data_IF_325752090727
#
_entry.id   IF_325752090727
#
_cell.length_a   1.000
_cell.length_b   1.000
_cell.length_c   1.000
_cell.angle_alpha   90.00
_cell.angle_beta   90.00
_cell.angle_gamma   90.00
#
_symmetry.space_group_name_H-M   'P 1'
#
loop_
_entity.id
_entity.type
_entity.pdbx_description
1 polymer ?
#
# COMPACT_ATOMS: atom_id res chain seq x y z
N UNK A 1 9.82 23.95 -7.42
CA UNK A 1 8.93 23.47 -8.14
C UNK A 1 9.45 22.57 -9.34
N UNK A 2 9.51 21.31 -9.28
CA UNK A 2 10.02 20.62 -10.46
C UNK A 2 9.22 21.47 -12.04
N UNK A 3 10.40 21.35 -12.78
CA UNK A 3 9.99 22.43 -13.83
C UNK A 3 9.36 21.31 -14.92
N UNK A 4 8.52 21.50 -15.75
CA UNK A 4 7.34 20.63 -16.90
C UNK A 4 8.72 20.24 -17.83
N UNK A 5 9.77 20.47 -17.80
CA UNK A 5 10.55 19.46 -18.45
C UNK A 5 11.52 18.54 -17.84
N UNK A 6 11.61 18.72 -16.25
CA UNK A 6 12.17 17.70 -15.86
C UNK A 6 10.89 16.48 -15.57
N UNK A 7 9.63 16.75 -14.94
CA UNK A 7 8.44 16.44 -15.24
C UNK A 7 8.61 15.19 -16.50
N UNK A 8 8.54 15.50 -17.74
CA UNK A 8 8.66 15.02 -19.07
C UNK A 8 10.29 14.08 -19.02
N UNK A 9 11.05 14.39 -18.59
CA UNK A 9 12.40 13.79 -18.18
C UNK A 9 12.40 12.56 -17.32
N UNK A 10 11.67 12.61 -16.09
CA UNK A 10 10.92 11.62 -15.09
C UNK A 10 10.66 10.57 -16.01
N UNK A 11 9.19 11.25 -16.58
CA UNK A 11 8.35 10.34 -17.15
C UNK A 11 8.53 9.90 -18.09
N UNK A 12 9.91 9.99 -18.95
CA UNK A 12 10.39 9.65 -20.66
C UNK A 12 11.84 8.52 -20.27
N UNK A 13 12.05 8.95 -18.59
CA UNK A 13 13.15 7.72 -18.19
C UNK A 13 13.17 6.78 -18.81
N UNK A 14 12.34 6.33 -18.71
CA UNK A 14 12.52 4.37 -19.05
C UNK A 14 12.72 3.86 -20.44
N UNK A 15 12.34 4.89 -21.09
CA UNK A 15 12.43 4.49 -22.59
C UNK A 15 13.74 4.91 -23.10
N UNK A 16 14.86 5.67 -21.92
CA UNK A 16 16.39 5.68 -22.56
C UNK A 16 17.02 4.99 -22.23
N UNK A 17 16.48 3.79 -21.45
CA UNK A 17 17.30 2.76 -21.23
C UNK A 17 16.76 1.15 -22.04
N UNK A 18 17.54 0.57 -22.57
CA UNK A 18 17.14 -1.01 -23.38
C UNK A 18 17.86 -2.24 -22.30
N UNK A 19 18.36 -1.99 -21.24
CA UNK A 19 18.74 -3.26 -20.74
C UNK A 19 18.20 -3.21 -19.19
N UNK A 20 17.96 -3.92 -18.72
CA UNK A 20 17.70 -3.85 -17.05
C UNK A 20 16.02 -5.10 -17.29
N UNK A 21 15.63 -4.73 -15.79
CA UNK A 21 14.55 -5.27 -15.61
C UNK A 21 12.94 -4.87 -16.44
N UNK A 22 12.66 -6.27 -16.55
CA UNK A 22 11.23 -5.45 -17.19
C UNK A 22 9.71 -5.17 -16.41
N UNK A 23 8.85 -4.11 -16.84
CA UNK A 23 8.13 -4.15 -16.07
C UNK A 23 6.87 -5.12 -15.60
N UNK A 24 6.99 -6.22 -16.33
CA UNK A 24 6.05 -7.53 -16.34
C UNK A 24 6.69 -8.35 -15.03
N UNK A 25 7.89 -8.36 -15.28
CA UNK A 25 9.43 -9.10 -14.56
C UNK A 25 8.91 -8.65 -12.91
N UNK A 26 8.70 -7.50 -12.81
CA UNK A 26 8.77 -6.88 -11.29
C UNK A 26 7.32 -6.86 -11.41
N UNK A 27 6.55 -6.62 -12.04
CA UNK A 27 5.01 -6.77 -11.22
C UNK A 27 5.05 -8.18 -10.99
N UNK A 28 5.24 -9.29 -11.80
CA UNK A 28 5.23 -10.75 -11.21
C UNK A 28 5.64 -10.72 -9.92
N UNK A 29 6.88 -10.22 -9.36
CA UNK A 29 7.23 -10.44 -8.49
C UNK A 29 6.77 -9.52 -6.99
N UNK A 30 6.23 -8.50 -7.16
CA UNK A 30 5.19 -7.63 -6.31
C UNK A 30 3.87 -8.53 -6.12
N UNK A 31 3.58 -9.09 -7.16
CA UNK A 31 1.88 -10.14 -6.96
C UNK A 31 2.48 -10.91 -5.96
N UNK A 32 3.33 -11.77 -6.13
CA UNK A 32 3.75 -12.83 -5.20
C UNK A 32 4.02 -11.88 -4.07
N UNK A 33 3.70 -11.16 -3.33
CA UNK A 33 3.96 -10.17 -2.12
C UNK A 33 2.39 -10.21 -1.81
N UNK A 34 1.75 -9.85 -2.81
CA UNK A 34 0.19 -9.81 -2.26
C UNK A 34 -1.17 -10.95 -2.87
N UNK A 35 -0.41 -11.98 -3.36
CA UNK A 35 -1.85 -13.31 -3.68
C UNK A 35 -1.77 -13.98 -2.60
N UNK A 36 -0.84 -14.15 -1.48
CA UNK A 36 -0.41 -15.01 -0.66
C UNK A 36 -1.47 -14.93 0.47
N UNK A 37 -2.28 -16.04 0.60
CA UNK A 37 -3.16 -15.71 1.76
C UNK A 37 -3.11 -15.70 3.14
N UNK A 38 -1.48 -15.79 3.67
CA UNK A 38 -0.52 -15.70 4.61
C UNK A 38 -0.30 -14.20 4.63
N UNK A 39 -0.09 -13.37 3.87
CA UNK A 39 0.08 -12.06 3.54
C UNK A 39 -1.12 -10.87 3.80
N UNK A 40 -2.26 -11.38 2.97
CA UNK A 40 -3.01 -10.97 2.43
C UNK A 40 -4.28 -10.61 3.26
N UNK A 41 -4.85 -12.48 3.87
CA UNK A 41 -5.83 -12.18 3.83
C UNK A 41 -6.28 -12.71 5.86
N UNK A 42 -5.04 -13.43 5.79
CA UNK A 42 -4.90 -14.17 7.78
C UNK A 42 -3.51 -13.19 7.54
N UNK A 43 -3.28 -12.06 8.33
CA UNK A 43 -1.96 -11.75 8.61
C UNK A 43 -1.67 -11.68 9.79
N UNK A 44 -0.46 -11.44 9.91
CA UNK A 44 0.46 -11.38 11.23
C UNK A 44 1.01 -10.31 10.95
N UNK A 45 1.88 -9.77 12.07
CA UNK A 45 2.67 -8.68 12.37
C UNK A 45 4.01 -9.19 11.60
N UNK A 46 4.70 -10.03 12.01
CA UNK A 46 5.67 -11.15 11.43
C UNK A 46 6.25 -10.99 9.86
N UNK A 47 4.24 -11.47 9.69
CA UNK A 47 4.62 -11.74 7.74
C UNK A 47 4.22 -10.60 7.13
N UNK A 48 3.75 -9.79 7.56
CA UNK A 48 3.88 -7.94 6.90
C UNK A 48 4.84 -7.45 6.93
N UNK A 49 5.83 -7.58 7.95
CA UNK A 49 7.24 -7.39 8.11
C UNK A 49 8.17 -7.98 6.73
N UNK A 50 7.87 -8.93 6.80
CA UNK A 50 8.48 -10.11 5.63
C UNK A 50 8.24 -9.38 4.58
N UNK A 51 6.92 -9.21 4.47
CA UNK A 51 6.35 -8.82 2.80
C UNK A 51 6.32 -7.08 2.45
N UNK A 52 6.69 -6.31 3.36
CA UNK A 52 7.43 -5.19 3.55
C UNK A 52 8.71 -5.16 3.23
N UNK A 53 9.15 -5.44 3.66
CA UNK A 53 10.96 -5.73 3.49
C UNK A 53 11.07 -6.36 2.09
N UNK A 54 10.38 -7.36 1.35
CA UNK A 54 10.61 -7.80 0.38
C UNK A 54 9.79 -7.00 -0.97
N UNK A 55 9.02 -5.94 -0.29
CA UNK A 55 8.40 -5.25 -1.39
C UNK A 55 9.49 -3.53 -1.47
N UNK A 56 9.98 -3.45 -0.41
CA UNK A 56 11.35 -2.14 -0.26
C UNK A 56 12.71 -2.93 -1.34
N UNK A 57 12.93 -4.51 -1.24
CA UNK A 57 13.63 -4.61 -1.88
C UNK A 57 13.32 -4.61 -3.66
N UNK A 58 12.38 -4.71 -3.94
CA UNK A 58 11.63 -4.70 -5.27
C UNK A 58 12.18 -3.37 -5.66
N UNK A 59 11.46 -2.31 -4.96
CA UNK A 59 11.52 -0.56 -5.11
C UNK A 59 12.98 -0.09 -4.83
N UNK A 60 13.83 -0.76 -3.98
CA UNK A 60 15.45 -0.35 -3.80
C UNK A 60 15.87 -1.00 -4.82
N UNK A 61 16.03 -2.03 -5.29
CA UNK A 61 16.47 -2.65 -6.44
C UNK A 61 16.71 -3.33 -7.60
N UNK A 62 15.35 -3.45 -7.76
CA UNK A 62 14.03 -3.53 -9.59
C UNK A 62 14.41 -2.02 -10.24
N UNK A 63 13.10 -1.55 -9.51
CA UNK A 63 12.92 -0.04 -10.13
C UNK A 63 13.50 0.58 -10.55
N UNK A 64 14.71 1.08 -10.12
CA UNK A 64 15.90 1.86 -10.65
C UNK A 64 16.71 1.82 -12.05
N UNK A 65 16.16 -0.12 -11.99
CA UNK A 65 16.95 -0.33 -13.19
C UNK A 65 15.25 -1.01 -14.10
N UNK A 66 14.28 -0.30 -14.13
CA UNK A 66 13.28 -0.59 -14.72
C UNK A 66 13.29 -0.03 -16.31
N UNK A 67 12.92 -1.07 -17.55
CA UNK A 67 13.18 0.12 -18.75
C UNK A 67 11.71 -0.33 -19.21
N UNK A 68 11.92 0.63 -20.38
CA UNK A 68 10.76 0.27 -21.70
C UNK A 68 11.11 0.15 -23.08
N UNK A 69 10.34 -1.14 -23.68
CA UNK A 69 10.69 -1.19 -25.21
C UNK A 69 10.41 -0.15 -26.17
N UNK A 70 9.10 0.41 -25.32
CA UNK A 70 8.09 0.75 -26.69
C UNK A 70 6.96 1.86 -25.41
N UNK A 71 6.49 2.42 -26.25
CA UNK A 71 5.69 3.16 -25.40
C UNK A 71 4.47 2.41 -24.29
N UNK A 72 3.96 1.57 -24.82
CA UNK A 72 3.01 0.14 -24.23
C UNK A 72 4.09 -0.03 -23.16
N UNK A 73 5.32 -0.50 -23.01
CA UNK A 73 5.94 -0.96 -22.03
C UNK A 73 6.30 0.05 -20.80
N UNK A 74 6.28 1.33 -21.62
CA UNK A 74 6.39 2.42 -20.66
C UNK A 74 5.25 3.07 -19.66
N UNK A 75 3.79 2.63 -20.21
CA UNK A 75 2.90 2.89 -19.27
C UNK A 75 2.43 1.76 -18.38
N UNK A 76 3.42 0.47 -18.81
CA UNK A 76 3.51 -0.45 -17.78
C UNK A 76 4.48 -0.38 -16.81
N UNK A 77 5.76 0.16 -17.07
CA UNK A 77 6.44 0.79 -15.48
C UNK A 77 6.44 1.34 -15.47
N UNK A 78 5.16 2.77 -15.42
CA UNK A 78 4.73 3.06 -14.39
C UNK A 78 3.64 2.91 -14.11
N UNK A 79 2.93 1.84 -14.34
CA UNK A 79 1.84 1.35 -13.00
C UNK A 79 2.62 0.37 -12.49
N UNK A 80 3.63 -0.06 -12.52
CA UNK A 80 4.42 -1.30 -11.99
C UNK A 80 5.06 -0.56 -10.59
N UNK A 81 5.97 0.52 -11.23
CA UNK A 81 6.00 1.71 -10.27
C UNK A 81 4.67 2.46 -9.14
N UNK A 82 3.63 2.46 -9.60
CA UNK A 82 2.51 2.39 -8.41
C UNK A 82 1.72 1.54 -7.83
N UNK A 83 2.12 0.11 -8.11
CA UNK A 83 1.41 -0.90 -7.34
C UNK A 83 3.01 -1.23 -6.48
N UNK A 84 3.97 -0.98 -7.14
CA UNK A 84 5.35 -1.22 -6.02
C UNK A 84 4.47 -0.07 -4.63
N UNK A 85 4.40 1.34 -5.20
CA UNK A 85 4.32 2.25 -4.32
C UNK A 85 2.85 1.94 -3.25
N UNK A 86 1.56 1.88 -3.61
CA UNK A 86 0.60 1.32 -2.92
C UNK A 86 0.65 -0.06 -2.46
N UNK A 87 1.34 -1.57 -2.67
CA UNK A 87 1.72 -2.15 -2.39
C UNK A 87 2.88 -2.04 -0.47
N UNK A 88 3.54 -1.20 -0.72
CA UNK A 88 4.51 -0.65 0.18
C UNK A 88 3.39 0.10 1.36
N UNK A 89 1.90 0.91 1.07
CA UNK A 89 1.70 1.85 1.78
C UNK A 89 0.59 1.03 2.45
N UNK A 90 0.23 0.00 1.33
CA UNK A 90 -0.64 -0.78 2.37
C UNK A 90 -0.37 -1.65 3.58
N UNK A 91 0.51 -2.18 3.12
CA UNK A 91 1.37 -2.87 4.14
C UNK A 91 1.87 -2.42 5.46
N UNK A 92 2.44 -0.96 5.37
CA UNK A 92 2.11 -0.30 6.48
C UNK A 92 1.64 0.45 7.15
N UNK A 93 0.35 0.61 6.35
CA UNK A 93 -0.89 0.69 7.33
C UNK A 93 -1.47 -0.40 7.82
N UNK A 94 -1.66 -1.46 7.16
CA UNK A 94 -1.83 -2.92 7.84
C UNK A 94 -0.65 -3.05 9.30
N UNK A 95 0.21 -2.87 9.48
CA UNK A 95 1.23 -3.03 10.04
C UNK A 95 0.54 -1.64 11.72
N UNK A 96 0.75 -0.72 10.93
CA UNK A 96 0.36 0.25 12.35
C UNK A 96 -1.00 -0.41 13.17
N UNK A 97 -1.77 -0.66 12.20
CA UNK A 97 -3.20 -0.85 12.48
C UNK A 97 -3.50 -2.44 12.98
N UNK A 98 -3.11 -2.32 14.95
CA UNK A 98 -3.65 -3.51 15.15
C UNK A 98 -4.86 -3.67 15.92
N UNK A 99 -5.98 -4.23 15.20
CA UNK A 99 -7.36 -4.47 15.55
C UNK A 99 -7.45 -5.87 14.15
N UNK A 100 -8.86 -6.21 14.06
CA UNK A 100 -9.17 -6.84 13.10
C UNK A 100 -10.62 -6.05 12.71
N UNK A 101 -10.85 -5.67 11.45
CA UNK A 101 -12.14 -5.41 10.99
C UNK A 101 -12.23 -5.19 9.60
N UNK A 102 -13.51 -5.82 9.11
CA UNK A 102 -14.25 -5.82 7.96
C UNK A 102 -12.56 -7.02 7.04
N UNK A 103 -12.23 -6.48 6.16
CA UNK A 103 -11.37 -7.32 5.02
C UNK A 103 -9.64 -6.84 5.90
N UNK A 104 -9.94 -6.23 6.75
CA UNK A 104 -8.40 -6.06 7.50
C UNK A 104 -8.46 -7.38 8.45
N UNK A 105 -7.83 -8.81 8.48
CA UNK A 105 -7.68 -9.62 9.90
C UNK A 105 -6.31 -9.66 10.52
N UNK A 106 -5.70 -9.01 11.32
CA UNK A 106 -4.88 -9.36 12.10
C UNK A 106 -4.74 -10.84 13.36
N UNK A 107 -4.21 -11.57 13.25
CA UNK A 107 -3.89 -12.80 14.11
C UNK A 107 -3.73 -12.70 15.21
N UNK A 108 -2.74 -11.54 15.36
CA UNK A 108 -1.73 -10.89 16.44
C UNK A 108 -2.81 -10.15 17.27
N UNK A 109 -3.91 -9.69 16.87
CA UNK A 109 -5.01 -8.51 17.27
C UNK A 109 -6.58 -8.84 16.39
N UNK A 110 -6.85 -10.49 17.03
CA UNK A 110 -8.03 -10.70 16.20
C UNK A 110 -9.58 -10.13 16.44
N UNK A 111 -9.22 -8.74 17.67
CA UNK A 111 -10.58 -8.36 17.92
C UNK A 111 -10.79 -6.72 17.21
N UNK A 112 -11.78 -6.49 17.32
CA UNK A 112 -12.36 -4.90 17.17
C UNK A 112 -12.05 -3.82 17.83
N UNK A 113 -11.36 -3.15 17.55
CA UNK A 113 -11.10 -2.38 18.76
C UNK A 113 -11.76 -0.53 18.40
N UNK A 114 -12.42 -0.30 19.09
CA UNK A 114 -13.64 0.76 18.79
C UNK A 114 -13.07 2.22 19.52
N UNK A 115 -12.18 1.87 20.46
CA UNK A 115 -11.07 2.91 21.15
C UNK A 115 -10.41 3.68 20.71
N UNK A 116 -9.28 3.14 19.70
CA UNK A 116 -8.14 3.43 19.53
C UNK A 116 -8.19 3.51 17.64
N UNK A 117 -9.20 2.40 16.84
CA UNK A 117 -8.85 1.77 16.00
C UNK A 117 -10.22 2.32 15.12
N UNK A 118 -10.96 2.96 15.87
CA UNK A 118 -12.87 3.66 14.96
C UNK A 118 -12.54 4.89 14.55
N UNK A 119 -11.23 5.27 13.08
CA UNK A 119 -10.73 6.00 12.68
C UNK A 119 -10.18 5.52 11.38
N UNK A 120 -10.24 6.59 10.19
CA UNK A 120 -9.61 6.52 8.83
C UNK A 120 -8.17 6.33 8.97
N UNK A 121 -7.81 5.70 8.57
CA UNK A 121 -6.06 6.14 8.46
C UNK A 121 -5.45 6.55 7.17
N UNK A 122 -5.02 7.99 7.26
CA UNK A 122 -4.55 8.65 6.00
C UNK A 122 -3.55 8.41 6.03
N UNK A 123 -2.54 8.23 4.83
CA UNK A 123 -1.55 8.41 4.77
C UNK A 123 -1.49 10.01 3.97
N UNK A 124 -0.24 10.43 4.25
CA UNK A 124 0.06 12.12 3.45
C UNK A 124 1.89 11.73 3.43
N UNK A 125 2.06 12.39 2.42
CA UNK A 125 3.36 12.65 2.16
C UNK A 125 4.01 13.16 2.84
N UNK A 126 5.35 13.08 3.27
CA UNK A 126 6.14 13.63 4.54
C UNK A 126 7.42 15.21 3.82
N UNK A 127 6.82 15.87 4.45
CA UNK A 127 6.90 16.94 4.42
C UNK A 127 6.40 17.78 2.76
N UNK A 128 6.52 18.95 2.64
CA UNK A 128 5.89 19.51 1.43
C UNK A 128 6.52 19.42 0.11
N UNK A 129 7.59 18.32 -0.22
CA UNK A 129 8.34 18.67 -1.25
C UNK A 129 7.09 18.30 -2.64
N UNK A 130 7.58 18.87 -3.25
CA UNK A 130 6.97 18.73 -4.71
C UNK A 130 8.15 18.52 -5.73
N UNK A 131 8.37 17.56 -6.50
CA UNK A 131 7.11 16.51 -6.55
C UNK A 131 7.34 15.68 -4.49
N UNK A 132 6.76 14.90 -4.36
CA UNK A 132 6.55 14.41 -3.05
C UNK A 132 7.85 13.38 -3.25
N UNK A 133 8.95 13.03 -2.37
CA UNK A 133 9.49 11.71 -2.65
C UNK A 133 8.99 10.66 -2.44
N UNK A 134 8.07 10.12 -3.75
CA UNK A 134 7.64 8.74 -3.54
C UNK A 134 7.89 7.72 -2.51
N UNK A 135 9.35 7.89 -2.24
CA UNK A 135 9.83 6.67 -1.46
C UNK A 135 10.49 7.57 0.00
N UNK A 136 9.72 8.36 -0.11
CA UNK A 136 9.93 8.66 1.77
C UNK A 136 8.51 8.41 2.78
N UNK A 137 9.27 7.75 3.95
CA UNK A 137 8.12 7.28 4.83
C UNK A 137 6.72 8.10 4.67
N UNK A 138 5.74 7.84 4.44
CA UNK A 138 4.53 8.36 4.54
C UNK A 138 3.98 8.74 6.53
N UNK A 139 3.39 9.83 6.55
CA UNK A 139 3.06 10.10 7.68
C UNK A 139 1.51 9.76 7.70
N UNK A 140 1.49 8.74 8.69
CA UNK A 140 -0.05 8.69 9.03
C UNK A 140 -0.79 8.91 9.83
N UNK A 141 -1.96 9.58 9.28
CA UNK A 141 -2.99 10.47 10.46
C UNK A 141 -4.42 9.77 10.46
N UNK A 142 -4.46 9.79 11.66
CA UNK A 142 -5.85 9.03 12.37
C UNK A 142 -7.11 10.17 12.49
N UNK A 143 -7.91 9.73 11.87
CA UNK A 143 -9.14 10.75 11.01
C UNK A 143 -10.49 10.36 11.75
N UNK A 144 -10.96 10.96 12.51
CA UNK A 144 -12.35 10.15 13.49
C UNK A 144 -13.00 10.24 11.70
N UNK A 145 -14.24 8.74 12.29
CA UNK A 145 -15.13 8.59 11.60
C UNK A 145 -16.06 9.40 11.41
N UNK A 146 -16.93 10.11 10.31
CA UNK A 146 -18.16 11.29 11.03
C UNK A 146 -19.03 10.19 10.66
N UNK A 147 -19.39 9.68 11.86
CA UNK A 147 -20.96 8.37 11.81
C UNK A 147 -21.88 9.24 11.86
N UNK A 148 -22.61 10.06 12.47
CA UNK A 148 -23.28 11.32 12.18
C UNK A 148 -23.63 11.56 10.84
N UNK A 149 -22.64 11.52 10.55
CA UNK A 149 -22.90 12.21 8.71
C UNK A 149 -23.08 10.64 7.73
N UNK A 150 -22.85 9.77 8.29
CA UNK A 150 -23.53 8.51 7.77
C UNK A 150 -24.68 7.77 8.27
N UNK A 151 -25.43 8.52 9.53
CA UNK A 151 -26.48 7.62 10.48
C UNK A 151 -27.38 8.95 9.32
N UNK A 152 -26.90 10.39 9.20
CA UNK A 152 -28.33 11.09 8.37
C UNK A 152 -28.38 10.68 6.91
N UNK A 153 -27.59 9.89 6.15
CA UNK A 153 -27.68 9.23 5.00
C UNK A 153 -28.34 7.70 4.99
N UNK A 154 -29.00 7.28 6.30
CA UNK A 154 -29.61 6.03 6.82
C UNK A 154 -28.82 4.79 6.57
N UNK A 155 -26.83 5.25 6.84
CA UNK A 155 -26.33 4.35 6.80
C UNK A 155 -26.00 3.75 8.39
N UNK A 156 -26.68 2.70 8.83
CA UNK A 156 -26.17 2.00 10.38
C UNK A 156 -24.99 1.76 10.03
N UNK A 157 -23.76 1.99 11.39
CA UNK A 157 -22.85 1.09 11.49
C UNK A 157 -22.99 -0.24 11.77
N UNK A 158 -22.43 -0.67 10.85
CA UNK A 158 -22.00 -2.29 10.89
C UNK A 158 -21.51 -2.99 12.90
N UNK A 159 -22.38 -3.56 13.10
CA UNK A 159 -22.73 -3.97 14.70
C UNK A 159 -20.84 -4.88 14.74
N UNK A 160 -20.11 -5.23 15.73
CA UNK A 160 -19.13 -6.32 15.66
C UNK A 160 -19.65 -7.76 15.08
N UNK A 161 -18.80 -7.92 14.36
CA UNK A 161 -18.44 -9.44 14.46
C UNK A 161 -18.39 -10.27 15.76
N UNK A 162 -19.61 -10.30 16.61
CA UNK A 162 -19.54 -11.35 17.61
C UNK A 162 -18.86 -13.00 16.89
N UNK A 163 -17.52 -13.69 16.97
CA UNK A 163 -17.49 -14.66 16.96
C UNK A 163 -17.49 -15.37 17.92
N UNK A 164 -18.29 -16.48 17.74
CA UNK A 164 -19.13 -17.56 18.58
C UNK A 164 -17.65 -18.11 19.52
N UNK A 165 -18.12 -18.03 21.00
CA UNK A 165 -17.15 -18.76 21.94
C UNK A 165 -16.77 -19.87 21.29
N UNK A 166 -15.50 -20.03 21.59
CA UNK A 166 -15.13 -21.38 21.06
C UNK A 166 -15.86 -22.64 21.76
N UNK A 167 -16.19 -23.40 21.37
CA UNK A 167 -16.72 -24.84 21.72
C UNK A 167 -15.46 -25.38 22.34
N UNK A 168 -15.45 -25.56 23.66
CA UNK A 168 -14.22 -26.09 24.46
C UNK A 168 -14.80 -27.67 24.61
#
# INVERSE_FOLDING_TARGET
>A
EASVEEAIDVAMAPLRCNTGATPDGIYLRLQEQVIGADSNIYRHGDRIRDTLTATERVRDRLLPAIHAADWHELVKCHETTATCFTTELMYRAALLRDESRGWHYREDFPDRDDERWRVWLVAAPHGNSSPPALWAAPEFRRLPVPLDAYEARGIAPTPAMALPAAAN
#
